data_IF_239130221520
#
_entry.id   IF_239130221520
#
_cell.length_a   1.000
_cell.length_b   1.000
_cell.length_c   1.000
_cell.angle_alpha   90.00
_cell.angle_beta   90.00
_cell.angle_gamma   90.00
#
_symmetry.space_group_name_H-M   'P 1'
#
loop_
_entity.id
_entity.type
_entity.pdbx_description
1 polymer ?
#
# COMPACT_ATOMS: atom_id res chain seq x y z
N UNK A 1 -5.11 29.54 -6.66
CA UNK A 1 -6.25 28.31 -6.16
C UNK A 1 -5.31 27.17 -6.25
N UNK A 2 -4.96 26.34 -5.28
CA UNK A 2 -4.01 25.33 -4.93
C UNK A 2 -5.44 24.02 -5.68
N UNK A 3 -4.59 23.12 -6.48
CA UNK A 3 -5.60 22.07 -6.78
C UNK A 3 -6.13 21.16 -6.15
N UNK A 4 -7.15 20.27 -6.22
CA UNK A 4 -7.36 19.06 -5.28
C UNK A 4 -6.24 17.82 -5.11
N UNK A 5 -6.27 17.59 -4.00
CA UNK A 5 -5.33 16.25 -4.30
C UNK A 5 -5.85 15.26 -3.74
N UNK A 6 -5.31 14.18 -4.54
CA UNK A 6 -5.35 12.24 -3.97
C UNK A 6 -4.25 11.96 -3.68
N UNK A 7 -4.17 11.13 -1.83
CA UNK A 7 -3.11 10.45 -1.62
C UNK A 7 -3.50 9.44 -1.91
N UNK A 8 -3.25 8.82 -2.31
CA UNK A 8 -3.27 7.13 -2.18
C UNK A 8 -2.31 6.14 -1.50
N UNK A 9 -2.71 5.18 -1.14
CA UNK A 9 -1.47 4.30 -0.73
C UNK A 9 -1.56 3.52 -2.09
N UNK A 10 -0.37 2.58 -1.99
CA UNK A 10 0.26 1.84 -2.96
C UNK A 10 -0.17 -0.30 -3.60
N UNK A 11 0.16 -0.34 -2.31
CA UNK A 11 0.05 -1.82 -1.81
C UNK A 11 -1.74 -2.01 -1.78
N UNK A 12 -2.22 -2.78 -2.57
CA UNK A 12 -3.88 -3.03 -2.39
C UNK A 12 -4.78 -2.03 -3.61
N UNK A 13 -3.74 -1.06 -3.67
CA UNK A 13 -4.68 0.35 -3.98
C UNK A 13 -4.76 0.35 -5.54
N UNK A 14 -3.31 0.33 -5.70
CA UNK A 14 -2.39 0.56 -6.97
C UNK A 14 -1.62 -0.07 -7.63
N UNK A 15 -1.09 -1.82 -7.14
CA UNK A 15 -0.49 -2.58 -7.20
C UNK A 15 -0.40 -3.80 -6.34
N UNK A 16 -0.91 -5.17 -6.74
CA UNK A 16 -0.93 -5.90 -6.07
C UNK A 16 -0.18 -6.44 -5.25
N UNK A 17 -0.39 -7.02 -4.08
CA UNK A 17 0.93 -7.33 -3.06
C UNK A 17 0.58 -8.44 -2.65
N UNK A 18 -0.29 -8.85 -1.74
CA UNK A 18 -1.01 -10.33 -1.12
C UNK A 18 -0.08 -11.84 -2.29
N UNK A 19 -1.32 -11.08 -3.12
CA UNK A 19 -0.79 -12.12 -3.95
C UNK A 19 0.45 -12.85 -4.56
N UNK A 20 1.47 -12.05 -5.05
CA UNK A 20 3.16 -11.83 -5.75
C UNK A 20 3.62 -12.35 -3.76
N UNK A 21 3.23 -11.96 -2.63
CA UNK A 21 4.03 -12.17 -1.60
C UNK A 21 3.42 -13.96 -0.97
N UNK A 22 2.26 -14.39 -1.40
CA UNK A 22 2.15 -15.74 -1.22
C UNK A 22 2.62 -16.21 -1.95
N UNK A 23 3.01 -16.17 -3.57
CA UNK A 23 3.15 -16.88 -4.56
C UNK A 23 5.00 -17.16 -4.28
N UNK A 24 5.81 -15.64 -4.03
CA UNK A 24 6.85 -15.63 -3.19
C UNK A 24 7.12 -16.38 -2.36
N UNK A 25 6.44 -16.71 -1.03
CA UNK A 25 6.47 -17.43 0.28
C UNK A 25 6.13 -19.01 -0.40
N UNK A 26 5.40 -19.28 -1.20
CA UNK A 26 5.09 -20.37 -0.97
C UNK A 26 6.15 -21.50 -1.98
N UNK A 27 6.58 -20.60 -2.95
CA UNK A 27 7.35 -21.21 -4.14
C UNK A 27 9.05 -21.17 -3.38
N UNK A 28 9.39 -20.11 -2.39
CA UNK A 28 10.68 -19.95 -2.40
C UNK A 28 10.99 -20.07 -0.80
N UNK A 29 10.02 -19.86 -0.16
CA UNK A 29 10.73 -19.32 1.90
C UNK A 29 9.84 -20.90 2.50
N UNK A 30 9.35 -21.59 2.08
CA UNK A 30 8.64 -23.32 2.81
C UNK A 30 7.48 -22.14 4.08
N UNK A 31 6.74 -21.51 3.09
CA UNK A 31 5.60 -20.87 4.19
C UNK A 31 4.72 -20.88 3.35
N UNK A 32 3.62 -21.87 3.87
CA UNK A 32 2.17 -21.76 3.45
C UNK A 32 1.05 -20.50 3.86
N UNK A 33 1.02 -19.60 2.76
CA UNK A 33 0.06 -18.62 2.86
C UNK A 33 -1.73 -18.79 2.45
N UNK A 34 -2.54 -19.11 3.60
CA UNK A 34 -4.12 -19.30 3.43
C UNK A 34 -4.73 -18.33 4.29
N UNK A 35 -4.97 -17.48 3.68
CA UNK A 35 -6.30 -16.37 3.93
C UNK A 35 -7.47 -16.80 3.98
N UNK A 36 -7.74 -16.99 5.35
CA UNK A 36 -8.93 -17.43 5.30
C UNK A 36 -9.85 -16.44 6.43
N UNK A 37 -10.59 -16.00 5.57
CA UNK A 37 -10.94 -14.33 6.89
C UNK A 37 -9.60 -13.53 6.57
N UNK A 38 -10.55 -12.43 7.91
CA UNK A 38 -8.88 -11.03 7.72
C UNK A 38 -8.09 -11.31 8.82
N UNK A 39 -7.61 -12.51 8.99
CA UNK A 39 -6.28 -12.57 9.97
C UNK A 39 -5.12 -12.72 9.24
N UNK A 40 -4.20 -11.59 8.75
CA UNK A 40 -2.71 -12.45 8.18
C UNK A 40 -2.05 -12.96 9.32
N UNK A 41 -2.45 -12.80 10.17
CA UNK A 41 -1.29 -13.51 11.42
C UNK A 41 -1.42 -15.06 11.40
N UNK A 42 -2.63 -15.37 11.42
CA UNK A 42 -3.19 -16.86 11.10
C UNK A 42 -2.86 -17.60 9.72
N UNK A 43 -2.85 -16.55 8.54
CA UNK A 43 -3.23 -17.17 7.50
C UNK A 43 -1.23 -18.03 7.27
N UNK A 44 -0.43 -17.59 7.81
CA UNK A 44 1.22 -17.79 7.70
C UNK A 44 1.36 -19.28 8.41
N UNK A 45 1.70 -20.48 7.73
CA UNK A 45 2.43 -21.46 8.34
C UNK A 45 3.57 -21.89 7.87
N UNK A 46 4.37 -22.44 8.71
CA UNK A 46 5.67 -22.88 8.22
C UNK A 46 5.32 -24.33 7.64
N UNK A 47 5.65 -24.29 6.09
CA UNK A 47 5.52 -26.28 5.36
C UNK A 47 6.01 -27.14 6.07
N UNK A 48 7.01 -27.42 6.99
CA UNK A 48 8.03 -28.45 7.78
C UNK A 48 7.03 -28.58 8.77
N UNK A 49 6.67 -27.80 9.64
CA UNK A 49 5.99 -28.11 11.11
C UNK A 49 4.31 -28.15 11.08
N UNK A 50 3.75 -27.09 10.27
CA UNK A 50 2.59 -26.67 9.78
C UNK A 50 2.47 -25.71 11.26
N UNK A 51 3.55 -24.83 11.85
CA UNK A 51 2.77 -23.94 12.94
C UNK A 51 3.16 -22.73 12.49
N UNK A 52 2.55 -21.34 12.60
CA UNK A 52 2.67 -20.57 12.80
C UNK A 52 3.61 -19.76 12.96
N UNK A 53 3.74 -18.35 11.78
CA UNK A 53 4.99 -17.67 11.67
C UNK A 53 4.58 -16.60 12.63
N UNK A 54 5.86 -16.83 13.52
CA UNK A 54 6.22 -15.82 14.29
C UNK A 54 5.74 -14.37 13.79
N UNK A 55 5.65 -13.22 14.90
CA UNK A 55 5.52 -11.85 14.19
C UNK A 55 6.62 -11.33 13.93
N UNK A 56 7.95 -11.91 14.29
CA UNK A 56 9.16 -11.39 14.28
C UNK A 56 10.08 -11.89 12.34
N UNK A 57 9.03 -13.47 12.32
CA UNK A 57 9.62 -14.00 11.25
C UNK A 57 8.48 -13.27 10.11
N UNK A 58 7.28 -12.79 10.03
CA UNK A 58 6.68 -12.03 9.36
C UNK A 58 6.99 -10.94 8.55
N UNK A 59 7.82 -10.19 9.52
CA UNK A 59 8.21 -8.94 9.76
C UNK A 59 9.29 -9.25 8.84
N UNK A 60 10.15 -10.07 8.78
CA UNK A 60 11.21 -10.22 8.08
C UNK A 60 11.20 -11.28 6.42
N UNK A 61 9.82 -11.45 6.33
CA UNK A 61 9.78 -12.13 5.30
C UNK A 61 9.07 -11.09 4.61
N UNK A 62 8.18 -9.92 5.29
CA UNK A 62 7.91 -8.58 4.46
C UNK A 62 9.07 -7.90 3.77
N UNK A 63 9.84 -7.68 4.53
CA UNK A 63 11.18 -7.05 4.43
C UNK A 63 12.24 -7.63 2.97
N UNK A 64 12.24 -8.94 3.57
CA UNK A 64 12.72 -9.40 2.34
C UNK A 64 12.22 -9.75 1.10
N UNK A 65 10.93 -9.38 0.88
CA UNK A 65 10.14 -9.70 0.02
C UNK A 65 10.17 -7.88 -0.87
N UNK A 66 10.02 -6.79 -0.42
CA UNK A 66 10.55 -5.89 -0.65
C UNK A 66 11.55 -5.68 -1.24
N UNK A 67 12.79 -5.81 -0.75
CA UNK A 67 13.89 -6.19 -1.02
C UNK A 67 14.56 -6.46 -2.51
N UNK A 68 13.30 -8.15 -2.90
CA UNK A 68 14.03 -8.68 -3.33
C UNK A 68 12.51 -9.09 -4.87
N UNK A 69 11.83 -8.66 -4.29
CA UNK A 69 10.48 -9.11 -5.00
C UNK A 69 9.43 -8.32 -5.47
N UNK A 70 10.08 -6.61 -5.02
CA UNK A 70 8.69 -5.49 -5.38
C UNK A 70 8.38 -6.11 -7.09
N UNK A 71 9.49 -5.83 -7.95
CA UNK A 71 9.05 -5.97 -9.47
C UNK A 71 7.96 -7.02 -9.71
N UNK A 72 7.80 -8.43 -8.92
CA UNK A 72 6.54 -8.83 -9.12
C UNK A 72 5.73 -8.27 -8.90
N UNK A 73 5.33 -6.94 -7.76
CA UNK A 73 3.83 -6.51 -8.00
C UNK A 73 3.28 -5.72 -9.55
N UNK A 74 1.94 -6.44 -9.88
CA UNK A 74 1.36 -6.03 -11.14
C UNK A 74 0.43 -5.06 -10.49
N UNK A 75 -0.09 -3.69 -11.21
CA UNK A 75 -0.88 -3.10 -11.41
C UNK A 75 -2.27 -3.76 -10.98
N UNK A 76 -3.36 -3.04 -9.97
CA UNK A 76 -4.44 -3.31 -10.07
C UNK A 76 -5.04 -3.05 -10.79
N UNK A 77 -6.32 -3.91 -11.99
CA UNK A 77 -7.41 -3.74 -12.37
C UNK A 77 -7.89 -2.43 -13.03
N UNK A 78 -7.61 -1.30 -14.14
CA UNK A 78 -8.14 0.11 -14.09
C UNK A 78 -7.19 0.81 -12.98
N UNK A 79 -6.35 0.65 -12.43
CA UNK A 79 -5.43 1.48 -11.33
C UNK A 79 -4.78 2.74 -12.21
N UNK A 80 -4.11 2.07 -12.78
CA UNK A 80 -3.14 3.18 -13.96
C UNK A 80 -3.90 4.16 -14.80
N UNK A 81 -4.79 3.93 -15.11
CA UNK A 81 -5.91 4.94 -16.01
C UNK A 81 -6.31 5.35 -15.49
N UNK A 82 -7.27 5.04 -13.96
CA UNK A 82 -8.17 5.56 -12.84
C UNK A 82 -7.33 7.20 -12.38
N UNK A 83 -6.09 6.84 -11.59
CA UNK A 83 -5.15 7.39 -11.25
C UNK A 83 -4.87 8.45 -12.45
N UNK A 84 -4.40 7.90 -13.74
CA UNK A 84 -3.99 9.11 -14.55
C UNK A 84 -5.00 10.31 -14.93
N UNK A 85 -6.37 9.55 -14.96
CA UNK A 85 -7.46 10.17 -15.22
C UNK A 85 -7.95 11.28 -14.04
N UNK A 86 -7.48 10.73 -12.58
CA UNK A 86 -7.56 12.20 -11.66
C UNK A 86 -6.59 12.84 -11.57
N UNK A 87 -5.16 12.67 -12.22
CA UNK A 87 -3.93 13.52 -12.33
C UNK A 87 -4.12 14.92 -13.29
N UNK A 88 -5.35 14.52 -14.27
CA UNK A 88 -6.15 15.57 -15.06
C UNK A 88 -6.26 16.53 -14.07
N UNK A 89 -6.98 16.54 -13.32
CA UNK A 89 -7.79 17.26 -12.50
C UNK A 89 -6.69 17.89 -10.95
N UNK A 90 -6.46 16.86 -10.73
CA UNK A 90 -5.92 16.87 -9.24
C UNK A 90 -4.28 16.86 -9.22
N UNK A 91 -3.36 17.40 -8.17
CA UNK A 91 -2.19 16.34 -8.11
C UNK A 91 -2.15 14.97 -7.21
N UNK A 92 -1.51 14.20 -7.89
CA UNK A 92 -1.38 12.98 -7.05
C UNK A 92 -0.22 12.94 -6.22
N UNK A 93 -0.20 11.99 -5.43
CA UNK A 93 1.05 11.52 -4.08
C UNK A 93 0.47 10.03 -3.36
N UNK A 94 1.77 9.11 -3.65
CA UNK A 94 1.59 8.49 -3.14
C UNK A 94 2.06 7.72 -1.68
N UNK A 95 1.05 7.53 -0.80
CA UNK A 95 1.93 7.28 0.89
C UNK A 95 1.85 6.00 1.09
N UNK A 96 2.75 5.22 1.06
CA UNK A 96 2.70 3.63 1.47
C UNK A 96 3.68 3.60 2.59
N UNK A 97 3.61 2.69 3.75
CA UNK A 97 4.45 2.13 4.80
C UNK A 97 5.38 1.53 4.87
N UNK A 98 6.17 1.55 3.50
CA UNK A 98 7.18 1.16 3.02
C UNK A 98 8.77 1.92 3.90
N UNK A 99 9.52 1.52 4.33
CA UNK A 99 10.61 1.99 5.03
C UNK A 99 11.24 3.04 3.63
N UNK A 100 12.11 4.08 3.88
CA UNK A 100 12.42 5.28 3.02
C UNK A 100 13.36 5.31 2.30
N UNK A 101 14.33 3.88 2.57
CA UNK A 101 15.15 3.23 1.38
C UNK A 101 14.17 3.05 0.12
N UNK A 102 13.10 2.24 0.33
CA UNK A 102 12.22 1.45 -0.65
C UNK A 102 11.42 2.83 -1.82
N UNK A 103 11.72 4.23 -0.98
CA UNK A 103 11.01 5.13 -1.80
C UNK A 103 11.13 5.16 -3.20
N UNK A 104 12.50 5.39 -3.82
CA UNK A 104 12.94 6.06 -5.19
C UNK A 104 12.44 4.64 -6.12
N UNK A 105 12.76 3.03 -5.52
CA UNK A 105 12.72 1.92 -6.04
C UNK A 105 10.88 1.80 -6.10
N UNK A 106 9.96 2.40 -5.40
CA UNK A 106 8.64 2.38 -5.33
C UNK A 106 8.64 3.43 -6.58
N UNK A 107 8.98 4.48 -6.58
CA UNK A 107 8.81 5.59 -7.81
C UNK A 107 9.04 5.34 -9.14
N UNK A 108 9.85 4.56 -9.30
CA UNK A 108 10.56 3.68 -10.53
C UNK A 108 9.56 2.22 -10.92
N UNK A 109 9.66 1.93 -9.87
CA UNK A 109 8.55 0.74 -10.44
C UNK A 109 7.05 1.30 -10.59
N UNK A 110 6.51 2.17 -9.95
CA UNK A 110 5.18 2.66 -10.18
C UNK A 110 5.37 3.49 -11.65
N UNK A 111 6.66 4.07 -11.78
CA UNK A 111 6.82 5.18 -13.20
C UNK A 111 7.41 3.72 -14.25
N UNK A 112 7.65 2.57 -13.80
CA UNK A 112 7.43 1.65 -15.47
C UNK A 112 6.29 0.78 -15.70
N UNK A 113 5.05 1.16 -14.80
CA UNK A 113 3.72 0.95 -15.32
C UNK A 113 2.96 2.18 -15.14
N UNK A 114 3.46 3.36 -15.63
CA UNK A 114 2.94 4.73 -16.24
C UNK A 114 2.52 5.06 -15.06
N UNK A 115 2.50 4.98 -13.78
CA UNK A 115 2.03 5.76 -12.77
C UNK A 115 3.20 6.83 -12.34
N UNK A 116 2.71 8.43 -12.59
CA UNK A 116 4.09 9.19 -12.48
C UNK A 116 3.93 9.96 -11.06
N UNK A 117 3.95 9.62 -9.70
CA UNK A 117 3.56 10.46 -8.69
C UNK A 117 4.66 10.66 -8.07
N UNK A 118 5.17 11.35 -6.99
CA UNK A 118 5.45 11.38 -5.96
C UNK A 118 5.45 10.32 -4.67
N UNK A 119 6.43 9.90 -4.32
CA UNK A 119 6.47 8.61 -3.16
C UNK A 119 6.62 9.52 -1.97
N UNK A 120 5.67 9.21 -1.08
CA UNK A 120 6.04 9.63 0.44
C UNK A 120 5.95 8.06 1.14
N UNK A 121 6.54 7.82 2.06
CA UNK A 121 6.77 6.55 2.85
C UNK A 121 6.70 7.13 4.33
N UNK A 122 6.65 5.86 5.27
CA UNK A 122 5.86 6.12 6.31
C UNK A 122 5.93 4.78 7.23
N UNK A 123 5.88 5.24 8.68
CA UNK A 123 5.86 3.63 9.25
C UNK A 123 4.65 4.07 10.50
N UNK A 124 4.04 2.97 10.57
CA UNK A 124 2.92 3.12 11.33
C UNK A 124 1.51 3.49 11.02
N UNK A 125 0.61 4.50 11.99
CA UNK A 125 -0.18 5.08 11.21
C UNK A 125 -0.28 6.11 10.15
N UNK A 126 -1.02 6.44 8.85
CA UNK A 126 -0.82 7.46 7.89
C UNK A 126 -1.21 8.63 8.74
N UNK A 127 -2.14 8.83 9.42
CA UNK A 127 -2.24 10.21 9.48
C UNK A 127 -1.13 11.18 9.97
N UNK A 128 -0.62 11.31 10.60
CA UNK A 128 0.53 12.44 10.61
C UNK A 128 1.56 12.54 9.36
N UNK A 129 1.54 11.91 8.86
CA UNK A 129 2.12 11.78 7.35
C UNK A 129 1.45 12.24 6.33
N UNK A 130 -0.01 12.18 6.00
CA UNK A 130 -0.98 12.52 5.64
C UNK A 130 -1.11 14.16 5.80
N UNK A 131 -1.23 14.33 7.27
CA UNK A 131 -1.29 15.59 7.64
C UNK A 131 -0.35 16.69 6.89
N UNK A 132 1.14 15.89 7.22
CA UNK A 132 2.13 16.94 6.72
C UNK A 132 2.22 17.21 5.13
N UNK A 133 2.00 16.35 4.78
CA UNK A 133 1.36 16.20 2.93
C UNK A 133 0.54 17.24 2.54
N UNK A 134 -0.61 17.60 4.08
CA UNK A 134 -1.62 18.45 3.69
C UNK A 134 -0.88 20.10 3.77
N UNK A 135 -0.33 20.05 4.90
CA UNK A 135 0.27 21.28 4.77
C UNK A 135 1.44 21.62 4.22
N UNK A 136 1.95 20.83 3.26
CA UNK A 136 2.79 21.02 1.92
C UNK A 136 2.17 21.38 0.79
N UNK A 137 0.95 21.20 0.66
CA UNK A 137 0.35 20.75 -0.59
C UNK A 137 -0.64 22.45 -0.54
N UNK A 138 -1.55 22.31 0.27
CA UNK A 138 -2.27 23.32 1.54
C UNK A 138 -3.60 22.97 -0.31
N UNK A 139 -4.18 21.94 -0.33
CA UNK A 139 -5.19 21.92 -1.39
C UNK A 139 -6.52 22.34 -0.83
N UNK A 140 -7.30 22.59 -2.05
CA UNK A 140 -8.68 23.12 -1.69
C UNK A 140 -9.07 21.80 -1.31
N UNK A 141 -9.37 20.71 -1.81
CA UNK A 141 -10.27 19.55 -1.19
C UNK A 141 -9.10 18.46 -1.11
N UNK A 142 -9.03 17.13 -0.41
CA UNK A 142 -8.31 16.28 -0.19
C UNK A 142 -9.22 14.97 -0.40
N UNK A 143 -8.92 13.67 -0.73
CA UNK A 143 -9.47 12.26 -0.63
C UNK A 143 -7.85 11.77 -0.60
N UNK A 144 -7.98 10.46 0.30
CA UNK A 144 -7.11 9.16 0.85
C UNK A 144 -7.91 8.38 0.74
N UNK A 145 -7.12 7.37 0.04
CA UNK A 145 -7.64 5.79 -0.83
C UNK A 145 -6.79 5.25 -0.32
N UNK A 146 -7.42 3.64 0.41
CA UNK A 146 -6.31 2.77 1.44
C UNK A 146 -6.86 1.91 1.53
N UNK A 147 -6.52 0.73 1.69
CA UNK A 147 -7.17 -0.61 2.00
C UNK A 147 -6.97 -1.09 3.24
N UNK A 148 -6.45 -0.30 4.41
CA UNK A 148 -6.33 -0.61 5.88
C UNK A 148 -7.66 0.30 6.78
N UNK A 149 -8.32 -0.11 7.25
CA UNK A 149 -9.09 0.26 8.61
C UNK A 149 -8.66 1.50 9.33
N UNK A 150 -7.43 0.81 10.15
CA UNK A 150 -6.66 1.14 10.40
C UNK A 150 -5.98 2.77 10.83
N UNK A 151 -5.69 2.97 8.88
CA UNK A 151 -5.25 4.20 8.24
C UNK A 151 -6.28 5.20 7.90
N UNK A 152 -7.39 4.93 7.84
CA UNK A 152 -8.90 5.11 7.54
C UNK A 152 -9.50 6.15 8.98
N UNK A 153 -9.24 5.46 10.19
CA UNK A 153 -9.08 5.33 11.70
C UNK A 153 -7.56 6.88 11.75
N UNK A 154 -6.91 6.96 11.92
CA UNK A 154 -5.64 7.54 11.86
C UNK A 154 -6.11 9.14 11.38
N UNK A 155 -6.45 8.75 10.08
CA UNK A 155 -6.61 10.25 9.35
C UNK A 155 -8.00 10.37 9.54
N UNK A 156 -9.07 9.82 10.15
CA UNK A 156 -10.17 10.40 10.73
C UNK A 156 -9.96 11.36 11.98
N UNK A 157 -8.94 10.35 13.10
CA UNK A 157 -8.35 11.80 13.82
C UNK A 157 -7.75 12.55 14.08
N UNK A 158 -6.92 12.75 12.66
CA UNK A 158 -5.89 13.94 12.63
C UNK A 158 -6.43 15.12 11.61
N UNK A 159 -6.65 15.04 10.42
CA UNK A 159 -7.48 15.35 9.30
C UNK A 159 -8.82 14.98 8.95
N UNK A 160 -9.89 15.38 10.14
CA UNK A 160 -11.43 14.94 9.61
C UNK A 160 -11.68 15.71 8.54
N UNK A 161 -11.66 16.38 7.79
CA UNK A 161 -11.70 16.93 7.51
C UNK A 161 -11.78 16.10 5.37
N UNK A 162 -10.47 15.48 5.59
CA UNK A 162 -10.06 14.74 3.96
C UNK A 162 -10.88 13.63 3.96
N UNK A 163 -11.76 13.74 2.73
CA UNK A 163 -12.82 12.41 2.25
C UNK A 163 -11.97 11.73 1.86
N UNK A 164 -12.36 10.25 2.68
CA UNK A 164 -11.88 9.00 2.95
C UNK A 164 -12.44 7.61 2.13
N UNK A 165 -11.74 7.00 1.08
CA UNK A 165 -12.21 6.39 -0.21
C UNK A 165 -11.35 4.92 0.99
N UNK A 166 -12.21 3.73 1.40
CA UNK A 166 -12.14 2.56 1.12
C UNK A 166 -12.03 2.12 0.37
N UNK A 167 -10.26 1.22 -0.83
CA UNK A 167 -10.66 0.56 -2.11
C UNK A 167 -9.31 -0.49 -1.42
N UNK A 168 -10.02 -1.49 -1.68
CA UNK A 168 -9.01 -2.97 -1.71
C UNK A 168 -9.31 -3.78 -3.09
N UNK A 169 -8.23 -3.22 -3.77
CA UNK A 169 -7.97 -3.92 -5.44
C UNK A 169 -7.89 -5.63 -5.03
N UNK A 170 -7.24 -6.59 -4.18
CA UNK A 170 -7.29 -8.00 -4.30
C UNK A 170 -8.60 -8.79 -3.62
N UNK A 171 -8.73 -9.36 -4.47
CA UNK A 171 -10.22 -10.17 -4.01
C UNK A 171 -10.00 -10.94 -3.09
N UNK A 172 -8.91 -11.70 -3.03
CA UNK A 172 -8.40 -12.30 -1.77
C UNK A 172 -8.62 -11.72 -0.35
N UNK A 173 -8.41 -10.46 -0.16
CA UNK A 173 -8.61 -9.21 0.90
C UNK A 173 -9.79 -8.32 0.62
N UNK A 174 -10.53 -8.17 -0.62
CA UNK A 174 -11.20 -7.13 -0.52
C UNK A 174 -12.81 -7.41 0.25
#
# INVERSE_FOLDING_TARGET
MTRPLIISDCDEVLLHMVAPFKDWLEASRGVNFHLEGHNFAEALRWQESGDLLEPADIWRMLREFFDNEMDSQAPIAGAVEGINTLAEKADVVILTNLVDHHRDARAEQLAKVGINARVFTNQGPKGPALKAIMDEYAPTRAVFIDDLAQHHASVAEITPHVTRLHLCGEPMIA
#
